data_IF_673590740975
#
_entry.id   IF_673590740975
#
_cell.length_a   1.000
_cell.length_b   1.000
_cell.length_c   1.000
_cell.angle_alpha   90.00
_cell.angle_beta   90.00
_cell.angle_gamma   90.00
#
_symmetry.space_group_name_H-M   'P 1'
#
loop_
_entity.id
_entity.type
_entity.pdbx_description
1 polymer ?
#
# COMPACT_ATOMS: atom_id res chain seq x y z
N UNK A 1 15.26 -0.13 -1.22
CA UNK A 1 14.74 -0.07 -2.45
C UNK A 1 13.60 -0.82 -2.80
N UNK A 2 12.37 0.23 -3.06
CA UNK A 2 11.05 -0.91 -3.47
C UNK A 2 10.99 -0.62 -5.37
N UNK A 3 10.61 -1.75 -5.48
CA UNK A 3 10.18 -2.43 -6.86
C UNK A 3 8.82 -0.74 -7.56
N UNK A 4 9.43 -0.64 -8.30
CA UNK A 4 8.11 0.88 -8.47
C UNK A 4 7.58 0.72 -10.09
N UNK A 5 8.28 -0.50 -10.74
CA UNK A 5 8.40 -1.01 -12.20
C UNK A 5 7.09 -1.63 -12.23
N UNK A 6 5.68 -2.04 -11.72
CA UNK A 6 4.51 -3.02 -12.22
C UNK A 6 3.41 -1.74 -11.95
N UNK A 7 2.10 -2.66 -12.30
CA UNK A 7 0.90 -2.56 -12.79
C UNK A 7 -0.20 -1.62 -11.66
N UNK A 8 0.51 -2.12 -10.34
CA UNK A 8 -0.24 -1.85 -9.22
C UNK A 8 0.34 -0.38 -8.99
N UNK A 9 1.79 0.19 -9.39
CA UNK A 9 2.07 1.32 -8.46
C UNK A 9 1.29 2.67 -8.93
N UNK A 10 1.15 3.41 -7.61
CA UNK A 10 0.36 4.74 -7.90
C UNK A 10 -1.19 4.01 -7.84
N UNK A 11 -1.69 3.20 -7.53
CA UNK A 11 -3.13 2.66 -7.58
C UNK A 11 -3.78 2.95 -6.05
N UNK A 12 -4.54 3.42 -5.73
CA UNK A 12 -5.39 3.54 -4.53
C UNK A 12 -5.98 2.05 -4.04
N UNK A 13 -5.36 2.03 -2.84
CA UNK A 13 -6.24 0.51 -2.18
C UNK A 13 -6.92 0.92 -0.68
N UNK A 14 -7.73 -0.07 -0.61
CA UNK A 14 -7.81 -0.29 1.01
C UNK A 14 -7.53 -0.97 1.65
N UNK A 15 -7.21 -0.76 3.04
CA UNK A 15 -6.82 -1.33 4.63
C UNK A 15 -7.66 -2.38 4.53
N UNK A 16 -7.44 -3.71 4.78
CA UNK A 16 -8.45 -4.81 4.89
C UNK A 16 -8.73 -4.49 7.46
N UNK A 17 -7.50 -4.07 7.38
CA UNK A 17 -7.28 -3.59 8.88
C UNK A 17 -6.62 -2.36 8.79
N UNK A 18 -7.80 -1.27 9.51
CA UNK A 18 -6.88 -0.15 9.69
C UNK A 18 -5.63 0.09 10.05
N UNK A 19 -5.06 0.83 9.91
CA UNK A 19 -3.75 1.52 10.81
C UNK A 19 -3.88 3.01 10.98
N UNK A 20 -3.53 3.06 12.50
CA UNK A 20 -3.81 4.38 13.05
C UNK A 20 -5.13 5.25 12.88
N UNK A 21 -5.88 4.61 12.20
CA UNK A 21 -7.03 5.24 11.72
C UNK A 21 -7.14 5.44 10.15
N UNK A 22 -6.10 4.88 9.57
CA UNK A 22 -6.10 5.25 8.27
C UNK A 22 -6.78 4.05 7.47
N UNK A 23 -7.28 4.19 6.42
CA UNK A 23 -7.95 2.63 5.91
C UNK A 23 -8.00 2.77 4.66
N UNK A 24 -7.32 3.66 3.79
CA UNK A 24 -7.06 4.18 2.57
C UNK A 24 -5.44 4.38 2.17
N UNK A 25 -4.98 3.92 0.97
CA UNK A 25 -3.75 4.89 0.73
C UNK A 25 -3.22 4.25 -0.63
N UNK A 26 -2.28 5.07 -1.02
CA UNK A 26 -1.54 4.82 -2.36
C UNK A 26 -0.39 3.93 -2.55
N UNK A 27 -0.26 2.93 -3.28
CA UNK A 27 0.54 1.91 -3.59
C UNK A 27 1.85 2.79 -4.11
N UNK A 28 3.06 2.79 -3.24
CA UNK A 28 4.40 3.59 -4.01
C UNK A 28 5.31 2.72 -4.18
N UNK A 29 5.50 1.27 -3.62
CA UNK A 29 5.82 0.32 -4.01
C UNK A 29 5.46 -0.93 -3.80
N UNK A 30 7.11 -2.16 -3.95
CA UNK A 30 6.23 -3.57 -4.03
C UNK A 30 7.51 -4.59 -3.61
N UNK A 31 7.58 -4.97 -2.25
CA UNK A 31 8.41 -5.82 -1.71
C UNK A 31 7.95 -7.36 -1.95
N UNK A 32 8.57 -8.28 -1.36
CA UNK A 32 8.85 -9.92 -1.26
C UNK A 32 7.80 -10.09 -0.74
N UNK A 33 7.29 -9.19 0.42
CA UNK A 33 5.85 -9.79 1.13
C UNK A 33 4.86 -9.18 0.80
N UNK A 34 4.96 -8.26 -0.10
CA UNK A 34 3.59 -7.63 -0.64
C UNK A 34 3.69 -6.10 -1.44
N UNK A 35 2.95 -5.31 -0.82
CA UNK A 35 3.20 -3.91 -1.16
C UNK A 35 3.72 -2.68 -0.62
N UNK A 36 4.12 -1.60 -0.29
CA UNK A 36 4.00 -0.42 0.17
C UNK A 36 3.25 0.42 -0.41
N UNK A 37 2.13 1.14 0.93
CA UNK A 37 1.12 1.57 1.16
C UNK A 37 1.49 3.04 1.45
N UNK A 38 1.40 4.01 1.33
CA UNK A 38 1.60 5.36 1.62
C UNK A 38 0.02 6.53 1.96
N UNK A 39 0.37 6.79 3.29
CA UNK A 39 -0.75 7.50 3.46
C UNK A 39 -0.94 9.13 3.26
N UNK A 40 -1.58 9.25 3.59
CA UNK A 40 -1.62 10.80 3.34
C UNK A 40 -1.01 11.52 4.11
N UNK A 41 -1.19 11.62 5.36
CA UNK A 41 0.45 12.39 6.00
C UNK A 41 1.66 11.72 5.97
N UNK A 42 1.97 10.91 5.01
CA UNK A 42 2.92 10.64 4.17
C UNK A 42 3.64 9.68 4.37
N UNK A 43 3.78 9.21 5.73
CA UNK A 43 3.48 7.46 6.20
C UNK A 43 3.87 5.88 5.11
N UNK A 44 4.41 5.22 5.50
CA UNK A 44 4.63 4.22 4.24
C UNK A 44 4.67 2.93 4.75
N UNK A 45 3.88 2.19 4.92
CA UNK A 45 3.81 1.25 6.07
C UNK A 45 4.41 -0.33 4.41
N UNK A 46 4.36 -1.94 4.85
CA UNK A 46 4.76 -2.64 4.23
C UNK A 46 3.90 -3.26 4.72
N UNK A 47 2.83 -3.96 3.26
CA UNK A 47 1.99 -4.80 3.98
C UNK A 47 1.59 -6.11 3.38
N UNK A 48 1.36 -6.91 3.40
CA UNK A 48 0.77 -8.02 2.72
C UNK A 48 -0.04 -7.89 1.35
N UNK A 49 0.01 -8.56 0.50
CA UNK A 49 -1.11 -8.47 -0.64
C UNK A 49 -2.39 -8.50 -0.41
N UNK A 50 -3.14 -9.49 0.86
CA UNK A 50 -3.93 -10.45 1.12
C UNK A 50 -4.71 -9.48 2.57
N UNK A 51 -3.99 -7.93 2.81
CA UNK A 51 -4.01 -7.20 3.69
C UNK A 51 -4.77 -5.77 3.21
N UNK A 52 -4.79 -5.85 1.83
CA UNK A 52 -5.72 -4.56 0.74
C UNK A 52 -6.17 -5.22 0.07
N UNK A 53 -6.79 -4.07 -0.46
CA UNK A 53 -7.80 -4.84 -1.58
C UNK A 53 -7.79 -3.54 -2.73
N UNK A 54 -7.54 -3.58 -3.72
CA UNK A 54 -7.53 -2.18 -4.90
C UNK A 54 -8.98 -1.90 -5.51
N UNK A 55 -8.92 -0.50 -5.66
CA UNK A 55 -10.40 -0.28 -6.05
C UNK A 55 -10.67 -0.48 -7.20
#
# INVERSE_FOLDING_TARGET
>A
MYETDFPEYGQQCELVTSWRGYHRGTIVGRTAKGFIVQFCSGAEIEVYDNEIEFD
#
